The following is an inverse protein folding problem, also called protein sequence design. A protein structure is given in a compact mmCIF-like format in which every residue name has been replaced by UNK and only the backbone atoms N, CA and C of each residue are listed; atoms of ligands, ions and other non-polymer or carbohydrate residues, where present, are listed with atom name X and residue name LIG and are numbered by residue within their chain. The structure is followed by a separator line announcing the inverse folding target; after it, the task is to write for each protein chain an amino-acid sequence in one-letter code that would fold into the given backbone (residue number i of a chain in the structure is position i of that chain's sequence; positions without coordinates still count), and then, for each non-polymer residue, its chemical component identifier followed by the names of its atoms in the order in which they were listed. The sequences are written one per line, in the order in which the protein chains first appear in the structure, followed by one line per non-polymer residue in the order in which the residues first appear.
data_IF_356224516720
#
_entry.id   IF_356224516720
#
_cell.length_a   1.000
_cell.length_b   1.000
_cell.length_c   1.000
_cell.angle_alpha   90.00
_cell.angle_beta   90.00
_cell.angle_gamma   90.00
#
_symmetry.space_group_name_H-M   'P 1'
#
loop_
_entity.id
_entity.type
_entity.pdbx_description
1 polymer ?
2 non-polymer ?
3 non-polymer ?
4 water ?
#
# COMPACT_ATOMS: atom_id res chain seq x y z
N UNK A 3 -17.44 -13.65 -10.88
CA UNK A 3 -16.47 -12.77 -10.16
C UNK A 3 -16.48 -11.32 -10.67
N UNK A 4 -17.65 -10.74 -10.61
CA UNK A 4 -17.92 -9.38 -11.05
C UNK A 4 -17.86 -8.41 -9.87
N UNK A 5 -16.99 -7.41 -10.05
CA UNK A 5 -16.90 -6.37 -9.08
C UNK A 5 -18.08 -5.43 -9.14
N UNK A 6 -18.42 -4.97 -7.98
CA UNK A 6 -19.26 -3.80 -7.85
C UNK A 6 -18.57 -2.74 -7.01
N UNK A 7 -19.10 -1.53 -7.12
CA UNK A 7 -18.59 -0.39 -6.30
C UNK A 7 -18.49 -0.73 -4.81
N UNK A 8 -19.32 -1.61 -4.24
CA UNK A 8 -19.19 -2.01 -2.84
C UNK A 8 -17.94 -2.82 -2.46
N UNK A 9 -17.26 -3.44 -3.44
CA UNK A 9 -15.91 -4.00 -3.23
C UNK A 9 -14.79 -2.99 -2.97
N UNK A 10 -15.08 -1.71 -3.19
CA UNK A 10 -14.11 -0.67 -2.81
C UNK A 10 -12.84 -0.78 -3.64
N UNK A 11 -12.93 -1.24 -4.88
CA UNK A 11 -11.76 -1.21 -5.76
C UNK A 11 -11.45 0.21 -6.37
N UNK A 12 -10.20 0.67 -6.22
CA UNK A 12 -9.79 1.97 -6.69
C UNK A 12 -8.50 1.80 -7.51
N UNK A 13 -8.31 2.80 -8.34
CA UNK A 13 -7.18 2.82 -9.27
C UNK A 13 -6.56 4.17 -9.37
N UNK A 14 -5.21 4.28 -9.48
CA UNK A 14 -4.64 5.61 -9.70
C UNK A 14 -4.86 6.03 -11.17
N UNK A 15 -5.07 7.30 -11.43
CA UNK A 15 -4.98 7.85 -12.81
C UNK A 15 -3.73 7.42 -13.62
N UNK A 16 -2.63 7.35 -12.91
CA UNK A 16 -1.32 7.05 -13.45
C UNK A 16 -1.17 5.58 -13.80
N UNK A 17 -2.11 4.72 -13.38
CA UNK A 17 -1.94 3.30 -13.59
C UNK A 17 -2.46 2.95 -14.97
N UNK A 18 -3.77 2.91 -15.21
CA UNK A 18 -4.25 2.73 -16.60
C UNK A 18 -3.75 3.85 -17.50
N UNK A 19 -3.37 5.02 -16.98
CA UNK A 19 -2.82 6.11 -17.75
C UNK A 19 -1.35 5.99 -18.14
N UNK A 20 -0.66 4.97 -17.67
CA UNK A 20 0.78 4.89 -17.98
C UNK A 20 1.01 4.67 -19.49
N UNK A 21 1.77 5.60 -20.05
CA UNK A 21 2.10 5.57 -21.50
C UNK A 21 3.15 4.58 -21.89
N UNK A 22 3.80 3.92 -20.97
CA UNK A 22 4.76 2.86 -21.30
C UNK A 22 6.20 3.34 -21.56
N UNK A 23 6.50 4.55 -21.18
CA UNK A 23 7.93 4.95 -21.17
C UNK A 23 8.72 4.28 -20.07
N UNK A 24 9.84 3.62 -20.34
CA UNK A 24 10.61 2.84 -19.30
C UNK A 24 12.03 3.44 -19.45
N UNK A 25 13.00 3.05 -18.61
CA UNK A 25 14.34 3.64 -18.70
C UNK A 25 14.97 3.29 -20.06
N UNK A 26 14.40 2.33 -20.81
CA UNK A 26 15.01 2.01 -22.11
C UNK A 26 14.15 2.25 -23.32
N UNK A 27 13.01 2.90 -23.27
CA UNK A 27 12.07 2.88 -24.39
C UNK A 27 11.09 4.00 -24.37
N UNK A 28 10.66 4.38 -25.57
CA UNK A 28 9.63 5.44 -25.64
C UNK A 28 8.22 4.92 -25.32
N UNK A 29 7.34 6.00 -25.13
CA UNK A 29 5.89 5.63 -24.90
C UNK A 29 5.40 4.73 -26.03
N UNK A 30 4.56 3.78 -25.72
CA UNK A 30 3.88 2.88 -26.69
C UNK A 30 2.36 3.19 -26.79
N UNK A 31 1.87 4.10 -25.96
CA UNK A 31 0.44 4.41 -25.92
C UNK A 31 0.29 5.88 -25.75
N UNK A 32 -0.75 6.45 -26.35
CA UNK A 32 -1.12 7.86 -26.23
C UNK A 32 -1.64 8.17 -24.84
N UNK A 33 -1.60 9.40 -24.40
CA UNK A 33 -2.03 9.86 -23.10
C UNK A 33 -3.53 9.71 -23.04
N UNK A 34 -4.02 9.32 -21.87
CA UNK A 34 -5.48 9.20 -21.68
C UNK A 34 -5.96 10.51 -21.04
N UNK A 35 -7.12 11.03 -21.40
CA UNK A 35 -7.82 12.04 -20.59
C UNK A 35 -8.31 11.50 -19.28
N UNK A 36 -8.02 12.07 -18.12
CA UNK A 36 -8.63 11.63 -16.85
C UNK A 36 -10.13 11.34 -16.92
N UNK A 37 -10.85 12.19 -17.74
CA UNK A 37 -12.36 11.90 -17.70
C UNK A 37 -12.65 10.58 -18.46
N UNK A 38 -11.90 10.18 -19.44
CA UNK A 38 -12.05 8.92 -20.11
C UNK A 38 -11.73 7.78 -19.14
N UNK A 39 -10.65 7.94 -18.38
CA UNK A 39 -10.33 6.88 -17.43
C UNK A 39 -11.40 6.70 -16.40
N UNK A 40 -11.95 7.79 -15.89
CA UNK A 40 -13.04 7.73 -14.89
C UNK A 40 -14.22 6.93 -15.46
N UNK A 41 -14.68 7.25 -16.65
CA UNK A 41 -15.77 6.56 -17.33
C UNK A 41 -15.47 5.09 -17.55
N UNK A 42 -14.27 4.84 -18.05
CA UNK A 42 -13.93 3.37 -18.34
C UNK A 42 -13.85 2.49 -17.10
N UNK A 43 -13.23 3.06 -16.05
CA UNK A 43 -13.08 2.31 -14.78
C UNK A 43 -14.48 2.12 -14.14
N UNK A 44 -15.31 3.16 -14.26
CA UNK A 44 -16.70 3.00 -13.73
C UNK A 44 -17.36 1.83 -14.43
N UNK A 45 -17.24 1.75 -15.76
CA UNK A 45 -17.90 0.65 -16.42
C UNK A 45 -17.38 -0.71 -16.02
N UNK A 46 -16.13 -0.78 -15.58
CA UNK A 46 -15.55 -2.08 -15.19
C UNK A 46 -15.97 -2.41 -13.77
N UNK A 47 -16.56 -1.49 -13.02
CA UNK A 47 -17.02 -1.89 -11.67
C UNK A 47 -16.16 -1.28 -10.57
N UNK A 48 -15.24 -0.39 -10.87
CA UNK A 48 -14.50 0.24 -9.84
C UNK A 48 -15.32 1.20 -8.95
N UNK A 49 -14.85 1.46 -7.79
CA UNK A 49 -15.52 2.38 -6.82
C UNK A 49 -14.96 3.76 -6.88
N UNK A 50 -13.70 3.98 -7.25
CA UNK A 50 -13.12 5.29 -7.37
C UNK A 50 -11.72 5.44 -7.95
N UNK A 51 -11.24 6.59 -7.98
CA UNK A 51 -9.91 6.83 -8.52
C UNK A 51 -9.08 7.63 -7.51
N UNK A 52 -7.78 7.69 -7.73
CA UNK A 52 -6.84 8.53 -6.96
C UNK A 52 -5.94 9.34 -7.87
N UNK A 53 -5.20 10.24 -7.36
CA UNK A 53 -4.42 11.07 -8.28
C UNK A 53 -3.20 11.66 -7.52
N UNK A 54 -2.10 11.86 -8.25
CA UNK A 54 -1.15 12.94 -7.98
C UNK A 54 -1.70 14.25 -8.49
N UNK A 55 -1.35 15.33 -7.79
CA UNK A 55 -1.60 16.69 -8.28
C UNK A 55 -1.28 16.71 -9.79
N UNK A 56 -0.12 16.27 -10.19
CA UNK A 56 0.33 16.56 -11.58
C UNK A 56 -0.33 15.59 -12.54
N UNK A 57 -1.02 14.57 -12.07
CA UNK A 57 -1.79 13.75 -12.95
C UNK A 57 -3.02 14.49 -13.51
N UNK A 58 -3.53 15.35 -12.60
CA UNK A 58 -4.88 15.91 -12.86
C UNK A 58 -4.68 17.28 -13.50
N UNK A 59 -3.76 18.06 -12.97
CA UNK A 59 -3.42 19.42 -13.37
C UNK A 59 -1.99 19.44 -13.86
N UNK A 60 -1.79 19.65 -15.15
CA UNK A 60 -0.46 19.77 -15.75
C UNK A 60 0.41 20.74 -15.00
N UNK A 61 1.61 20.34 -14.69
CA UNK A 61 2.57 21.07 -13.93
C UNK A 61 2.71 22.39 -14.69
N UNK A 62 2.68 23.45 -13.96
CA UNK A 62 2.67 24.81 -14.43
C UNK A 62 1.40 25.49 -14.87
N UNK A 63 0.29 24.78 -14.88
CA UNK A 63 -1.04 25.31 -15.11
C UNK A 63 -1.29 26.61 -14.36
N UNK A 64 -1.87 27.54 -15.11
CA UNK A 64 -2.45 28.75 -14.51
C UNK A 64 -3.68 28.46 -13.66
N UNK A 65 -4.00 29.42 -12.81
CA UNK A 65 -5.14 29.23 -11.84
C UNK A 65 -6.41 29.04 -12.68
N UNK A 66 -6.46 29.55 -13.89
CA UNK A 66 -7.66 29.36 -14.72
C UNK A 66 -7.67 27.99 -15.40
N UNK A 67 -6.54 27.51 -15.90
CA UNK A 67 -6.50 26.12 -16.37
C UNK A 67 -6.75 25.16 -15.23
N UNK A 68 -6.18 25.36 -14.07
CA UNK A 68 -6.38 24.49 -12.91
C UNK A 68 -7.87 24.34 -12.71
N UNK A 69 -8.61 25.43 -12.64
CA UNK A 69 -10.03 25.31 -12.27
C UNK A 69 -10.85 24.56 -13.33
N UNK A 70 -10.46 24.64 -14.59
CA UNK A 70 -11.03 23.97 -15.73
C UNK A 70 -10.85 22.45 -15.69
N UNK A 71 -9.62 22.09 -15.32
CA UNK A 71 -9.28 20.67 -15.23
C UNK A 71 -10.06 20.03 -14.08
N UNK A 72 -10.11 20.76 -12.98
CA UNK A 72 -10.88 20.27 -11.81
C UNK A 72 -12.38 20.19 -12.17
N UNK A 73 -12.94 21.25 -12.76
CA UNK A 73 -14.33 21.19 -13.16
C UNK A 73 -14.69 20.04 -14.08
N UNK A 74 -13.89 19.79 -15.12
CA UNK A 74 -14.19 18.63 -15.93
C UNK A 74 -14.14 17.30 -15.19
N UNK A 75 -13.16 17.23 -14.26
CA UNK A 75 -12.95 16.00 -13.49
C UNK A 75 -14.21 15.68 -12.69
N UNK A 76 -14.59 16.74 -11.97
CA UNK A 76 -15.73 16.71 -11.05
C UNK A 76 -17.00 16.37 -11.78
N UNK A 77 -17.22 16.92 -12.98
CA UNK A 77 -18.34 16.44 -13.82
C UNK A 77 -18.22 14.96 -14.12
N UNK A 78 -17.04 14.40 -14.41
CA UNK A 78 -17.03 12.94 -14.65
C UNK A 78 -17.38 12.09 -13.42
N UNK A 79 -16.96 12.57 -12.25
CA UNK A 79 -17.29 11.87 -11.01
C UNK A 79 -18.79 11.88 -10.74
N UNK A 80 -19.38 13.05 -10.94
CA UNK A 80 -20.83 13.23 -10.81
C UNK A 80 -21.57 12.37 -11.77
N UNK A 81 -21.05 12.24 -13.01
CA UNK A 81 -21.76 11.46 -14.01
C UNK A 81 -21.68 9.95 -13.75
N UNK A 82 -20.70 9.44 -12.98
CA UNK A 82 -20.42 8.06 -12.83
C UNK A 82 -20.68 7.54 -11.38
N UNK A 83 -20.77 8.48 -10.47
CA UNK A 83 -20.78 8.00 -9.06
C UNK A 83 -19.42 7.58 -8.55
N UNK A 84 -18.30 7.83 -9.22
CA UNK A 84 -16.96 7.45 -8.74
C UNK A 84 -16.55 8.37 -7.62
N UNK A 85 -15.84 7.84 -6.65
CA UNK A 85 -15.28 8.62 -5.55
C UNK A 85 -13.80 8.84 -5.69
N UNK A 86 -13.26 9.70 -4.84
CA UNK A 86 -11.82 9.99 -4.72
C UNK A 86 -11.38 9.83 -3.25
N UNK A 87 -11.01 8.60 -2.92
CA UNK A 87 -10.74 8.31 -1.49
C UNK A 87 -9.36 8.77 -1.00
N UNK A 88 -8.46 8.91 -1.95
CA UNK A 88 -7.05 9.18 -1.65
C UNK A 88 -6.52 10.06 -2.73
N UNK A 89 -5.57 10.90 -2.30
CA UNK A 89 -4.78 11.70 -3.22
C UNK A 89 -3.33 11.79 -2.72
N UNK A 90 -2.46 12.29 -3.56
CA UNK A 90 -1.04 12.39 -3.22
C UNK A 90 -0.35 13.44 -4.00
N UNK A 91 0.91 13.79 -3.73
CA UNK A 91 1.67 14.79 -4.41
C UNK A 91 2.72 14.16 -5.30
N UNK A 92 2.99 14.60 -6.48
CA UNK A 92 4.20 14.25 -7.27
C UNK A 92 5.38 15.07 -6.74
N UNK A 93 6.25 14.47 -5.91
CA UNK A 93 7.55 15.13 -5.52
C UNK A 93 8.71 14.34 -6.12
N UNK A 94 8.49 13.79 -7.36
CA UNK A 94 9.56 12.91 -7.87
C UNK A 94 9.84 13.21 -9.35
N UNK A 95 8.88 13.60 -10.17
CA UNK A 95 9.11 13.71 -11.63
C UNK A 95 9.97 14.96 -12.01
N UNK A 96 9.58 16.16 -11.55
CA UNK A 96 10.26 17.36 -12.03
C UNK A 96 11.70 17.33 -11.65
N UNK A 97 12.66 17.77 -12.47
CA UNK A 97 14.07 17.84 -12.15
C UNK A 97 14.39 18.56 -10.85
N UNK A 98 13.61 19.57 -10.39
CA UNK A 98 13.90 20.24 -9.13
C UNK A 98 13.97 19.22 -7.98
N UNK A 99 13.27 18.06 -8.06
CA UNK A 99 13.20 17.06 -7.01
C UNK A 99 14.28 15.98 -7.12
N UNK A 100 15.33 16.22 -7.92
CA UNK A 100 16.35 15.19 -8.24
C UNK A 100 17.07 14.71 -6.95
N UNK A 101 17.15 15.44 -5.87
CA UNK A 101 17.76 15.07 -4.60
C UNK A 101 16.69 14.94 -3.49
N UNK A 102 15.42 14.90 -3.89
CA UNK A 102 14.38 14.71 -2.89
C UNK A 102 13.46 15.91 -2.91
N UNK A 103 12.42 15.78 -2.09
CA UNK A 103 11.45 16.91 -1.83
C UNK A 103 11.66 17.34 -0.41
N UNK A 104 11.13 16.57 0.55
CA UNK A 104 11.22 16.95 1.97
C UNK A 104 12.63 16.80 2.57
N UNK A 105 13.49 16.05 1.95
CA UNK A 105 14.91 15.90 2.39
C UNK A 105 15.98 16.24 1.36
N UNK A 106 15.60 17.07 0.39
CA UNK A 106 16.54 17.65 -0.50
C UNK A 106 17.58 18.46 0.31
N UNK A 107 18.85 18.33 -0.13
CA UNK A 107 19.89 19.12 0.55
C UNK A 107 19.62 20.65 0.46
N UNK A 108 19.09 21.13 -0.65
CA UNK A 108 18.77 22.57 -0.83
C UNK A 108 17.53 22.90 0.00
N UNK A 109 17.70 23.80 0.94
CA UNK A 109 16.58 24.21 1.77
C UNK A 109 15.44 24.86 0.97
N UNK A 110 15.72 25.59 -0.08
CA UNK A 110 14.66 26.31 -0.82
C UNK A 110 13.76 25.23 -1.45
N UNK A 111 14.34 24.14 -1.92
CA UNK A 111 13.61 23.02 -2.53
C UNK A 111 12.66 22.38 -1.50
N UNK A 112 13.19 22.20 -0.30
CA UNK A 112 12.39 21.58 0.77
C UNK A 112 11.18 22.50 1.09
N UNK A 113 11.34 23.81 1.03
CA UNK A 113 10.20 24.72 1.32
C UNK A 113 9.15 24.61 0.21
N UNK A 114 9.64 24.59 -1.05
CA UNK A 114 8.80 24.41 -2.26
C UNK A 114 8.04 23.13 -2.20
N UNK A 115 8.70 21.99 -1.83
CA UNK A 115 8.04 20.67 -1.70
C UNK A 115 6.83 20.83 -0.75
N UNK A 116 7.00 21.51 0.39
CA UNK A 116 5.90 21.60 1.38
C UNK A 116 4.72 22.43 0.82
N UNK A 117 5.06 23.51 0.12
CA UNK A 117 4.04 24.42 -0.47
C UNK A 117 3.24 23.65 -1.53
N UNK A 118 3.96 22.89 -2.37
CA UNK A 118 3.27 22.11 -3.41
C UNK A 118 2.34 21.08 -2.81
N UNK A 119 2.77 20.39 -1.75
CA UNK A 119 2.00 19.40 -0.95
C UNK A 119 0.74 20.05 -0.35
N UNK A 120 0.93 21.24 0.35
CA UNK A 120 -0.21 21.88 1.02
C UNK A 120 -1.33 22.29 0.09
N UNK A 121 -0.96 22.78 -1.06
CA UNK A 121 -1.89 23.18 -2.14
C UNK A 121 -2.75 22.00 -2.54
N UNK A 122 -2.15 20.77 -2.70
CA UNK A 122 -2.91 19.64 -3.08
C UNK A 122 -3.69 19.02 -1.91
N UNK A 123 -3.32 19.09 -0.64
CA UNK A 123 -4.15 18.70 0.47
C UNK A 123 -5.49 19.48 0.40
N UNK A 124 -5.47 20.80 0.15
CA UNK A 124 -6.72 21.54 0.02
C UNK A 124 -7.61 20.95 -1.07
N UNK A 125 -6.98 20.68 -2.24
CA UNK A 125 -7.78 20.07 -3.31
C UNK A 125 -8.32 18.71 -2.95
N UNK A 126 -7.47 17.86 -2.39
CA UNK A 126 -7.93 16.52 -1.96
C UNK A 126 -9.16 16.58 -1.03
N UNK A 127 -9.10 17.38 0.00
CA UNK A 127 -10.23 17.67 0.94
C UNK A 127 -11.50 18.11 0.17
N UNK A 128 -11.35 19.07 -0.75
CA UNK A 128 -12.47 19.46 -1.61
C UNK A 128 -13.06 18.32 -2.37
N UNK A 129 -12.24 17.40 -2.87
CA UNK A 129 -12.79 16.27 -3.65
C UNK A 129 -13.21 15.11 -2.78
N UNK A 130 -13.07 15.23 -1.44
CA UNK A 130 -13.60 14.18 -0.54
C UNK A 130 -12.62 13.07 -0.11
N UNK A 131 -11.31 13.33 -0.31
CA UNK A 131 -10.37 12.25 -0.02
C UNK A 131 -10.30 12.11 1.50
N UNK A 132 -10.18 10.90 2.01
CA UNK A 132 -9.97 10.70 3.43
C UNK A 132 -8.54 10.48 3.81
N UNK A 133 -7.71 10.07 2.84
CA UNK A 133 -6.32 9.65 3.06
C UNK A 133 -5.41 10.42 2.14
N UNK A 134 -4.31 10.88 2.69
CA UNK A 134 -3.34 11.66 1.83
C UNK A 134 -2.06 10.80 1.84
N UNK A 135 -1.65 10.22 0.69
CA UNK A 135 -0.46 9.37 0.62
C UNK A 135 0.84 10.18 0.40
N UNK A 136 1.95 9.72 1.02
CA UNK A 136 3.26 10.39 0.79
C UNK A 136 4.27 9.29 0.44
N UNK A 137 4.69 9.15 -0.81
CA UNK A 137 5.76 8.29 -1.26
C UNK A 137 7.03 9.09 -1.53
N UNK A 138 8.01 9.08 -0.66
CA UNK A 138 9.19 9.96 -0.92
C UNK A 138 10.15 9.13 -1.78
N UNK A 139 9.81 9.00 -3.06
CA UNK A 139 10.65 8.20 -4.00
C UNK A 139 12.01 8.83 -4.28
N UNK A 140 12.21 10.12 -4.12
CA UNK A 140 13.51 10.77 -4.32
C UNK A 140 14.23 11.00 -3.02
N UNK A 141 13.72 10.64 -1.84
CA UNK A 141 14.41 10.82 -0.57
C UNK A 141 15.41 9.69 -0.38
N UNK A 142 16.74 9.99 -0.49
CA UNK A 142 17.76 8.89 -0.40
C UNK A 142 19.05 9.34 -1.08
N UNK A 143 19.74 8.31 -1.61
CA UNK A 143 21.14 8.57 -2.08
C UNK A 143 21.65 7.38 -2.99
N UNK A 144 22.65 7.77 -3.81
CA UNK A 144 23.43 6.76 -4.54
C UNK A 144 24.79 6.62 -3.86
N UNK A 145 25.15 7.51 -2.98
CA UNK A 145 26.53 7.48 -2.39
C UNK A 145 26.45 7.85 -0.90
N UNK A 146 27.39 7.34 -0.10
CA UNK A 146 27.34 7.46 1.34
C UNK A 146 27.51 8.92 1.84
N UNK A 147 28.31 9.81 1.23
CA UNK A 147 28.62 11.15 1.71
C UNK A 147 27.52 12.12 1.32
N UNK A 148 26.62 11.85 0.42
CA UNK A 148 25.67 12.76 -0.16
C UNK A 148 24.56 13.14 0.81
N UNK A 149 24.30 12.23 1.77
CA UNK A 149 23.12 12.35 2.64
C UNK A 149 23.51 11.98 4.07
N UNK A 150 23.39 12.93 4.99
CA UNK A 150 23.50 12.51 6.41
C UNK A 150 22.13 12.00 6.81
N UNK A 151 22.02 10.67 7.14
CA UNK A 151 20.61 10.22 7.35
C UNK A 151 19.96 10.76 8.63
N UNK A 152 20.66 10.94 9.71
CA UNK A 152 20.13 11.61 10.91
C UNK A 152 19.62 12.98 10.53
N UNK A 153 20.36 13.87 9.80
CA UNK A 153 19.84 15.14 9.43
C UNK A 153 18.59 15.01 8.54
N UNK A 154 18.68 14.13 7.61
CA UNK A 154 17.58 13.84 6.69
C UNK A 154 16.32 13.38 7.46
N UNK A 155 16.42 12.52 8.43
CA UNK A 155 15.22 12.19 9.27
C UNK A 155 14.69 13.39 10.08
N UNK A 156 15.63 14.25 10.51
CA UNK A 156 15.19 15.49 11.14
C UNK A 156 14.32 16.30 10.16
N UNK A 157 14.77 16.46 8.95
CA UNK A 157 14.05 17.21 7.91
C UNK A 157 12.71 16.47 7.55
N UNK A 158 12.73 15.17 7.55
CA UNK A 158 11.53 14.44 7.20
C UNK A 158 10.50 14.62 8.32
N UNK A 159 10.97 14.47 9.57
CA UNK A 159 10.07 14.67 10.69
C UNK A 159 9.46 16.11 10.65
N UNK A 160 10.34 17.08 10.40
CA UNK A 160 9.94 18.52 10.36
C UNK A 160 8.81 18.70 9.33
N UNK A 161 8.92 18.06 8.17
CA UNK A 161 7.97 18.24 7.09
C UNK A 161 6.63 17.67 7.50
N UNK A 162 6.67 16.38 7.95
CA UNK A 162 5.40 15.78 8.35
C UNK A 162 4.77 16.44 9.58
N UNK A 163 5.57 16.92 10.55
CA UNK A 163 4.96 17.71 11.65
C UNK A 163 4.30 18.96 11.10
N UNK A 164 4.89 19.72 10.20
CA UNK A 164 4.27 20.95 9.62
C UNK A 164 2.98 20.53 8.89
N UNK A 165 2.95 19.43 8.21
CA UNK A 165 1.72 19.02 7.53
C UNK A 165 0.62 18.67 8.51
N UNK A 166 0.98 18.11 9.66
CA UNK A 166 0.01 17.74 10.74
C UNK A 166 -0.52 19.07 11.37
N UNK A 167 0.37 20.01 11.50
CA UNK A 167 -0.02 21.35 12.06
C UNK A 167 -1.01 21.94 11.09
N UNK A 168 -0.78 21.84 9.79
CA UNK A 168 -1.65 22.48 8.79
C UNK A 168 -3.07 21.90 8.87
N UNK A 169 -3.16 20.59 8.82
CA UNK A 169 -4.42 19.90 8.78
C UNK A 169 -5.28 20.15 10.01
N UNK A 170 -4.59 20.17 11.14
CA UNK A 170 -5.32 20.40 12.41
C UNK A 170 -5.78 21.86 12.49
N UNK A 171 -4.99 22.79 11.97
CA UNK A 171 -5.34 24.19 12.03
C UNK A 171 -6.49 24.43 11.09
N UNK A 172 -6.59 23.73 9.97
CA UNK A 172 -7.71 23.89 9.02
C UNK A 172 -8.91 23.12 9.52
N UNK A 173 -8.80 22.37 10.58
CA UNK A 173 -9.86 21.40 10.91
C UNK A 173 -10.19 20.33 9.88
N UNK A 174 -9.28 19.91 9.05
CA UNK A 174 -9.55 18.83 8.04
C UNK A 174 -9.64 17.43 8.63
N UNK A 175 -10.53 16.67 8.06
CA UNK A 175 -10.57 15.26 8.34
C UNK A 175 -9.83 14.42 7.32
N UNK A 176 -8.54 14.39 7.50
CA UNK A 176 -7.71 13.73 6.49
C UNK A 176 -6.60 13.17 7.40
N UNK A 177 -6.19 11.96 7.06
CA UNK A 177 -5.00 11.37 7.69
C UNK A 177 -3.92 11.12 6.64
N UNK A 178 -2.68 11.00 7.09
CA UNK A 178 -1.53 10.76 6.22
C UNK A 178 -1.20 9.28 6.20
N UNK A 179 -0.69 8.77 5.06
CA UNK A 179 -0.22 7.38 4.97
C UNK A 179 1.14 7.38 4.27
N UNK A 180 2.23 7.01 4.90
CA UNK A 180 3.58 7.06 4.37
C UNK A 180 3.77 5.76 3.59
N UNK A 181 4.26 5.81 2.37
CA UNK A 181 4.48 4.63 1.56
C UNK A 181 5.96 4.31 1.48
N UNK A 182 6.41 3.17 2.01
CA UNK A 182 7.82 2.79 1.99
C UNK A 182 8.19 2.23 0.64
N UNK A 183 9.44 2.27 0.27
CA UNK A 183 10.05 1.57 -0.88
C UNK A 183 11.54 1.46 -0.63
N UNK A 184 12.22 0.34 -0.94
CA UNK A 184 13.60 0.20 -0.48
C UNK A 184 14.56 0.86 -1.42
N UNK A 185 14.30 0.92 -2.69
CA UNK A 185 15.18 1.53 -3.70
C UNK A 185 14.35 1.81 -4.94
N UNK A 186 14.89 2.60 -5.85
CA UNK A 186 14.36 2.83 -7.18
C UNK A 186 13.26 3.91 -7.07
N UNK A 187 13.56 5.12 -7.52
CA UNK A 187 14.63 5.47 -8.35
C UNK A 187 15.94 5.86 -7.67
N UNK A 188 15.98 6.08 -6.38
CA UNK A 188 17.24 6.37 -5.64
C UNK A 188 17.92 5.02 -5.40
N UNK A 189 19.24 5.07 -5.25
CA UNK A 189 20.08 3.93 -4.90
C UNK A 189 19.58 3.20 -3.66
N UNK A 190 19.29 3.95 -2.63
CA UNK A 190 18.58 3.51 -1.45
C UNK A 190 17.58 4.66 -1.11
N UNK A 191 16.37 4.21 -0.73
CA UNK A 191 15.33 5.21 -0.28
C UNK A 191 15.22 5.14 1.25
N UNK A 192 15.02 6.35 1.82
CA UNK A 192 14.81 6.49 3.28
C UNK A 192 13.47 5.86 3.71
N UNK A 193 13.34 5.33 4.91
CA UNK A 193 12.19 4.52 5.31
C UNK A 193 11.90 3.44 4.28
N UNK A 194 12.81 2.52 4.12
CA UNK A 194 12.75 1.57 3.02
C UNK A 194 11.70 0.48 3.14
N UNK A 195 11.17 0.19 4.33
CA UNK A 195 10.18 -0.87 4.54
C UNK A 195 9.01 -0.38 5.39
N UNK A 196 7.95 -1.16 5.51
CA UNK A 196 6.88 -0.96 6.53
C UNK A 196 7.46 -0.77 7.89
N UNK A 197 8.40 -1.60 8.35
CA UNK A 197 8.88 -1.47 9.72
C UNK A 197 9.50 -0.11 9.99
N UNK A 198 10.36 0.37 9.05
CA UNK A 198 10.99 1.69 9.15
C UNK A 198 9.99 2.81 9.16
N UNK A 199 8.95 2.83 8.35
CA UNK A 199 7.87 3.83 8.38
C UNK A 199 7.11 3.78 9.70
N UNK A 200 6.77 2.62 10.22
CA UNK A 200 6.04 2.51 11.55
C UNK A 200 6.85 3.15 12.66
N UNK A 201 8.14 2.87 12.64
CA UNK A 201 9.05 3.30 13.69
C UNK A 201 9.15 4.84 13.68
N UNK A 202 9.29 5.32 12.41
CA UNK A 202 9.39 6.77 12.19
C UNK A 202 8.16 7.55 12.68
N UNK A 203 7.00 6.91 12.42
CA UNK A 203 5.73 7.59 12.83
C UNK A 203 5.66 7.86 14.34
N UNK A 204 6.27 7.00 15.11
CA UNK A 204 6.24 7.11 16.58
C UNK A 204 7.08 8.27 17.07
N UNK A 205 7.93 8.89 16.25
CA UNK A 205 8.61 10.09 16.63
C UNK A 205 7.96 11.38 16.18
N UNK A 206 6.81 11.29 15.49
CA UNK A 206 6.16 12.56 15.06
C UNK A 206 5.42 13.27 16.22
N UNK A 207 5.14 14.54 16.06
CA UNK A 207 4.46 15.21 17.19
C UNK A 207 3.05 14.62 17.38
N UNK A 208 2.30 14.34 16.33
CA UNK A 208 0.96 13.80 16.51
C UNK A 208 0.87 12.46 15.79
N UNK A 209 1.36 11.35 16.34
CA UNK A 209 1.45 10.06 15.67
C UNK A 209 0.12 9.53 15.19
N UNK A 210 -0.95 10.01 15.84
CA UNK A 210 -2.28 9.38 15.47
C UNK A 210 -2.75 9.87 14.11
N UNK A 211 -2.19 10.93 13.56
CA UNK A 211 -2.53 11.40 12.21
C UNK A 211 -1.85 10.55 11.12
N UNK A 212 -0.93 9.63 11.46
CA UNK A 212 -0.14 9.01 10.40
C UNK A 212 -0.18 7.50 10.45
N UNK A 213 -0.29 6.81 9.30
CA UNK A 213 -0.26 5.35 9.20
C UNK A 213 0.61 5.05 7.96
N UNK A 214 0.43 3.85 7.47
CA UNK A 214 1.29 3.42 6.35
C UNK A 214 0.36 3.11 5.15
N UNK A 215 0.91 3.18 3.96
CA UNK A 215 0.36 2.71 2.72
C UNK A 215 1.33 1.67 2.13
N UNK A 216 1.35 0.44 2.51
CA UNK A 216 2.33 -0.50 1.99
C UNK A 216 1.97 -0.86 0.55
N UNK A 217 2.97 -1.21 -0.25
CA UNK A 217 2.71 -1.79 -1.59
C UNK A 217 3.33 -3.17 -1.71
N UNK A 218 2.56 -4.08 -2.25
CA UNK A 218 3.00 -5.49 -2.48
C UNK A 218 4.41 -5.50 -3.01
N UNK A 219 4.53 -4.92 -4.21
CA UNK A 219 5.81 -5.06 -4.93
C UNK A 219 6.97 -4.31 -4.14
N UNK A 220 6.67 -3.25 -3.42
CA UNK A 220 7.78 -2.60 -2.71
C UNK A 220 8.41 -3.52 -1.64
N UNK A 221 7.64 -4.15 -0.79
CA UNK A 221 8.20 -4.97 0.26
C UNK A 221 8.90 -6.16 -0.42
N UNK A 222 8.28 -6.69 -1.51
CA UNK A 222 8.91 -7.87 -2.19
C UNK A 222 10.27 -7.50 -2.83
N UNK A 223 10.51 -6.23 -3.15
CA UNK A 223 11.81 -5.83 -3.66
C UNK A 223 12.91 -5.97 -2.60
N UNK A 224 12.55 -6.06 -1.34
CA UNK A 224 13.52 -6.42 -0.28
C UNK A 224 13.42 -7.94 0.05
N UNK A 225 12.69 -8.81 -0.69
CA UNK A 225 12.57 -10.20 -0.35
C UNK A 225 11.78 -10.41 0.95
N UNK A 226 10.92 -9.47 1.35
CA UNK A 226 10.20 -9.60 2.61
C UNK A 226 8.83 -10.29 2.45
N UNK A 227 8.22 -10.79 3.49
CA UNK A 227 6.86 -11.51 3.43
C UNK A 227 5.85 -10.38 3.58
N UNK A 228 5.17 -10.04 2.46
CA UNK A 228 4.18 -8.91 2.53
C UNK A 228 3.04 -9.16 3.52
N UNK A 229 2.35 -10.30 3.50
CA UNK A 229 1.36 -10.51 4.56
C UNK A 229 1.90 -10.39 5.96
N UNK A 230 3.12 -10.80 6.29
CA UNK A 230 3.72 -10.52 7.61
C UNK A 230 3.84 -9.02 7.94
N UNK A 231 4.29 -8.22 6.94
CA UNK A 231 4.43 -6.78 7.23
C UNK A 231 3.06 -6.14 7.41
N UNK A 232 2.07 -6.53 6.65
CA UNK A 232 0.70 -6.02 6.84
C UNK A 232 0.13 -6.39 8.20
N UNK A 233 0.34 -7.62 8.66
CA UNK A 233 -0.03 -8.11 10.01
C UNK A 233 0.56 -7.12 11.05
N UNK A 234 1.84 -6.83 10.88
CA UNK A 234 2.45 -5.88 11.84
C UNK A 234 1.83 -4.49 11.79
N UNK A 235 1.50 -3.98 10.62
CA UNK A 235 0.81 -2.71 10.48
C UNK A 235 -0.56 -2.81 11.13
N UNK A 236 -1.28 -3.91 10.87
CA UNK A 236 -2.59 -4.12 11.49
C UNK A 236 -2.45 -4.16 13.03
N UNK A 237 -1.52 -4.91 13.55
CA UNK A 237 -1.23 -4.96 15.00
C UNK A 237 -0.97 -3.60 15.53
N UNK A 238 -0.28 -2.65 14.84
CA UNK A 238 -0.01 -1.37 15.36
C UNK A 238 -1.20 -0.45 15.21
N UNK A 239 -2.29 -0.84 14.58
CA UNK A 239 -3.40 0.02 14.18
C UNK A 239 -3.12 1.02 13.10
N UNK A 240 -2.19 0.75 12.20
CA UNK A 240 -1.72 1.83 11.28
C UNK A 240 -1.91 1.46 9.80
N UNK A 241 -2.71 0.44 9.48
CA UNK A 241 -3.01 0.24 8.03
C UNK A 241 -4.11 1.19 7.58
N UNK A 242 -3.69 2.35 7.07
CA UNK A 242 -4.64 3.36 6.58
C UNK A 242 -5.05 3.09 5.13
N UNK A 243 -4.20 2.41 4.37
CA UNK A 243 -4.47 2.31 2.93
C UNK A 243 -3.62 1.18 2.42
N UNK A 244 -3.82 0.65 1.23
CA UNK A 244 -2.89 -0.35 0.75
C UNK A 244 -2.74 -0.27 -0.75
N UNK A 245 -1.60 -0.60 -1.29
CA UNK A 245 -1.41 -0.61 -2.72
C UNK A 245 -1.21 -2.07 -3.21
N UNK A 246 -2.05 -2.49 -4.12
CA UNK A 246 -2.03 -3.88 -4.62
C UNK A 246 -1.45 -4.04 -6.01
N UNK A 247 -0.51 -4.97 -6.13
CA UNK A 247 0.05 -5.18 -7.48
C UNK A 247 0.78 -6.53 -7.39
N UNK A 248 1.63 -6.85 -8.37
CA UNK A 248 2.44 -8.05 -8.42
C UNK A 248 3.90 -7.76 -8.82
N UNK A 249 4.72 -8.66 -8.32
CA UNK A 249 6.16 -8.45 -8.40
C UNK A 249 6.79 -9.83 -8.47
N UNK A 250 7.68 -10.19 -9.37
CA UNK A 250 8.40 -11.45 -9.42
C UNK A 250 9.77 -11.25 -8.72
N UNK A 251 9.81 -11.21 -7.40
CA UNK A 251 11.03 -11.24 -6.62
C UNK A 251 11.81 -9.94 -6.68
N UNK A 252 13.12 -10.02 -6.39
CA UNK A 252 13.98 -8.87 -6.11
C UNK A 252 14.53 -8.36 -7.42
N UNK A 253 14.01 -7.33 -7.96
CA UNK A 253 14.44 -6.64 -9.21
C UNK A 253 13.75 -5.34 -9.25
N UNK A 254 13.82 -4.64 -10.39
CA UNK A 254 13.12 -3.38 -10.57
C UNK A 254 11.64 -3.52 -10.20
N UNK A 255 10.99 -2.41 -9.81
CA UNK A 255 9.50 -2.53 -9.54
C UNK A 255 8.71 -2.86 -10.83
N UNK A 256 8.05 -4.10 -10.87
CA UNK A 256 7.40 -4.49 -12.09
C UNK A 256 5.99 -3.92 -12.15
N UNK A 257 5.28 -3.68 -11.06
CA UNK A 257 3.90 -3.13 -11.11
C UNK A 257 2.99 -4.05 -11.90
N UNK A 258 3.08 -5.36 -11.84
CA UNK A 258 2.22 -6.24 -12.55
C UNK A 258 0.81 -6.20 -11.98
N UNK A 259 -0.12 -6.59 -12.76
CA UNK A 259 -1.47 -6.60 -12.16
C UNK A 259 -1.55 -7.53 -10.94
N UNK A 260 -2.48 -7.22 -10.02
CA UNK A 260 -2.64 -7.96 -8.77
C UNK A 260 -3.02 -9.40 -9.05
N UNK A 261 -2.34 -10.33 -8.42
CA UNK A 261 -2.46 -11.81 -8.55
C UNK A 261 -1.31 -12.34 -9.39
N UNK A 262 -0.77 -11.51 -10.30
CA UNK A 262 0.51 -11.95 -10.94
C UNK A 262 1.62 -11.79 -9.90
N UNK A 263 2.80 -12.29 -10.27
CA UNK A 263 3.90 -12.26 -9.31
C UNK A 263 3.73 -13.48 -8.39
N UNK A 264 3.82 -13.21 -7.10
CA UNK A 264 3.75 -14.22 -6.10
C UNK A 264 2.29 -14.54 -5.79
N UNK A 265 1.69 -15.45 -6.46
CA UNK A 265 0.31 -15.88 -6.23
C UNK A 265 0.02 -16.45 -4.81
N UNK A 266 0.81 -17.28 -4.20
CA UNK A 266 0.48 -17.69 -2.81
C UNK A 266 0.51 -16.49 -1.83
N UNK A 267 1.43 -15.57 -2.00
CA UNK A 267 1.43 -14.37 -1.15
C UNK A 267 0.15 -13.56 -1.31
N UNK A 268 -0.34 -13.46 -2.55
CA UNK A 268 -1.55 -12.79 -2.85
C UNK A 268 -2.73 -13.45 -2.06
N UNK A 269 -2.71 -14.77 -1.98
CA UNK A 269 -3.77 -15.57 -1.31
C UNK A 269 -3.76 -15.21 0.18
N UNK A 270 -2.52 -15.30 0.75
CA UNK A 270 -2.42 -15.08 2.21
C UNK A 270 -2.73 -13.60 2.54
N UNK A 271 -2.42 -12.69 1.61
CA UNK A 271 -2.76 -11.25 1.83
C UNK A 271 -4.29 -11.15 1.90
N UNK A 272 -4.99 -11.66 0.91
CA UNK A 272 -6.45 -11.50 0.90
C UNK A 272 -7.09 -12.19 2.14
N UNK A 273 -6.56 -13.35 2.46
CA UNK A 273 -6.98 -14.03 3.70
C UNK A 273 -6.87 -13.08 4.88
N UNK A 274 -5.73 -12.47 5.07
CA UNK A 274 -5.57 -11.53 6.18
C UNK A 274 -6.40 -10.25 6.13
N UNK A 275 -6.49 -9.56 5.01
CA UNK A 275 -7.30 -8.32 4.95
C UNK A 275 -8.75 -8.63 5.30
N UNK A 276 -9.24 -9.76 4.77
CA UNK A 276 -10.66 -10.10 4.92
C UNK A 276 -10.90 -10.56 6.35
N UNK A 277 -9.96 -11.38 6.89
CA UNK A 277 -10.27 -11.85 8.28
C UNK A 277 -9.98 -10.72 9.26
N UNK A 278 -9.14 -9.76 9.12
CA UNK A 278 -8.95 -8.65 10.01
C UNK A 278 -10.07 -7.63 9.84
N UNK A 279 -10.91 -7.86 8.80
CA UNK A 279 -11.84 -6.77 8.42
C UNK A 279 -11.33 -5.40 8.05
N UNK A 280 -10.25 -5.33 7.28
CA UNK A 280 -9.79 -4.07 6.72
C UNK A 280 -10.93 -3.43 5.93
N UNK A 281 -11.13 -2.12 6.15
CA UNK A 281 -12.31 -1.58 5.41
C UNK A 281 -11.89 -0.45 4.51
N UNK A 282 -10.58 -0.21 4.32
CA UNK A 282 -10.20 0.90 3.44
C UNK A 282 -10.36 0.41 1.97
N UNK A 283 -10.00 1.36 1.08
CA UNK A 283 -9.93 1.02 -0.35
C UNK A 283 -9.00 -0.14 -0.66
N UNK A 284 -9.35 -0.89 -1.70
CA UNK A 284 -8.46 -1.88 -2.26
C UNK A 284 -7.92 -1.19 -3.48
N UNK A 285 -6.79 -0.51 -3.31
CA UNK A 285 -6.26 0.32 -4.41
C UNK A 285 -5.21 -0.41 -5.23
N UNK A 286 -5.31 -0.37 -6.56
CA UNK A 286 -4.33 -0.98 -7.48
C UNK A 286 -3.29 0.03 -7.96
N UNK A 287 -2.05 -0.12 -7.59
CA UNK A 287 -0.96 0.72 -8.12
C UNK A 287 -0.18 -0.17 -9.05
N UNK A 288 -0.57 -0.27 -10.32
CA UNK A 288 -0.05 -1.28 -11.27
C UNK A 288 0.22 -0.54 -12.61
N UNK A 289 0.87 -1.15 -13.56
CA UNK A 289 1.07 -0.63 -14.91
C UNK A 289 0.74 -1.69 -15.91
N UNK A 290 -0.23 -1.44 -16.80
CA UNK A 290 -0.43 -2.43 -17.90
C UNK A 290 0.88 -2.49 -18.68
N UNK A 291 1.43 -3.68 -18.92
CA UNK A 291 2.70 -3.76 -19.65
C UNK A 291 2.77 -2.98 -20.92
N UNK A 292 3.90 -2.46 -21.32
CA UNK A 292 3.93 -1.54 -22.51
C UNK A 292 3.76 -2.33 -23.83
N UNK A 293 3.66 -3.66 -23.74
CA UNK A 293 3.35 -4.55 -24.87
C UNK A 293 1.86 -4.29 -25.31
N UNK A 294 1.08 -3.69 -24.42
CA UNK A 294 -0.38 -3.73 -24.60
C UNK A 294 -0.95 -2.49 -25.31
N UNK A 295 -2.06 -2.71 -26.07
CA UNK A 295 -2.80 -1.53 -26.55
C UNK A 295 -3.90 -1.15 -25.57
N UNK A 296 -4.75 -0.15 -25.84
CA UNK A 296 -5.82 0.21 -24.85
C UNK A 296 -6.70 -0.99 -24.58
N UNK A 297 -7.04 -1.91 -25.43
CA UNK A 297 -7.76 -3.08 -25.01
C UNK A 297 -7.06 -3.91 -23.93
N UNK A 298 -5.75 -4.07 -24.07
CA UNK A 298 -4.95 -4.83 -23.08
C UNK A 298 -4.92 -3.95 -21.78
N UNK A 299 -4.99 -2.65 -21.80
CA UNK A 299 -5.09 -1.87 -20.59
C UNK A 299 -6.31 -2.20 -19.73
N UNK A 300 -7.49 -2.16 -20.43
CA UNK A 300 -8.70 -2.43 -19.63
C UNK A 300 -8.77 -3.88 -19.25
N UNK A 301 -8.22 -4.87 -19.97
CA UNK A 301 -8.19 -6.25 -19.60
C UNK A 301 -7.33 -6.47 -18.35
N UNK A 302 -6.22 -5.75 -18.33
CA UNK A 302 -5.31 -5.85 -17.20
C UNK A 302 -5.96 -5.26 -15.89
N UNK A 303 -6.65 -4.13 -15.97
CA UNK A 303 -7.32 -3.44 -14.86
C UNK A 303 -8.42 -4.38 -14.36
N UNK A 304 -9.20 -4.98 -15.28
CA UNK A 304 -10.22 -5.89 -14.91
C UNK A 304 -9.58 -7.10 -14.26
N UNK A 305 -8.47 -7.68 -14.71
CA UNK A 305 -7.92 -8.89 -14.03
C UNK A 305 -7.49 -8.50 -12.59
N UNK A 306 -7.05 -7.31 -12.29
CA UNK A 306 -6.77 -6.93 -10.87
C UNK A 306 -7.95 -7.33 -9.94
N UNK A 307 -9.09 -6.82 -10.33
CA UNK A 307 -10.34 -7.03 -9.55
C UNK A 307 -10.76 -8.44 -9.52
N UNK A 308 -10.73 -9.10 -10.66
CA UNK A 308 -11.08 -10.54 -10.79
C UNK A 308 -10.23 -11.36 -9.85
N UNK A 309 -8.93 -11.18 -9.85
CA UNK A 309 -8.05 -12.03 -9.03
C UNK A 309 -8.29 -11.78 -7.56
N UNK A 310 -8.52 -10.53 -7.14
CA UNK A 310 -8.90 -10.25 -5.77
C UNK A 310 -10.13 -11.05 -5.41
N UNK A 311 -11.14 -11.04 -6.25
CA UNK A 311 -12.44 -11.71 -5.90
C UNK A 311 -12.29 -13.19 -5.87
N UNK A 312 -11.50 -13.81 -6.82
CA UNK A 312 -11.28 -15.23 -6.77
C UNK A 312 -10.53 -15.57 -5.45
N UNK A 313 -9.48 -14.84 -5.14
CA UNK A 313 -8.73 -15.22 -3.92
C UNK A 313 -9.57 -15.01 -2.66
N UNK A 314 -10.49 -14.09 -2.64
CA UNK A 314 -11.41 -13.89 -1.50
C UNK A 314 -12.32 -15.13 -1.29
N UNK A 315 -12.83 -15.53 -2.43
CA UNK A 315 -13.63 -16.77 -2.34
C UNK A 315 -12.84 -17.92 -1.81
N UNK A 316 -11.68 -18.31 -2.32
CA UNK A 316 -10.83 -19.41 -1.94
C UNK A 316 -10.40 -19.21 -0.43
N UNK A 317 -10.05 -18.04 -0.02
CA UNK A 317 -9.59 -17.87 1.39
C UNK A 317 -10.76 -18.10 2.34
N UNK A 318 -11.93 -17.59 1.96
CA UNK A 318 -13.16 -17.79 2.74
C UNK A 318 -13.52 -19.29 2.83
N UNK A 319 -13.45 -20.03 1.74
CA UNK A 319 -13.70 -21.44 1.70
C UNK A 319 -12.71 -22.15 2.62
N UNK A 320 -11.44 -21.76 2.57
CA UNK A 320 -10.36 -22.33 3.40
C UNK A 320 -10.74 -22.21 4.90
N UNK A 321 -11.08 -21.02 5.32
CA UNK A 321 -11.29 -20.78 6.77
C UNK A 321 -12.59 -21.40 7.26
N UNK A 322 -13.51 -21.54 6.31
CA UNK A 322 -14.81 -22.14 6.66
C UNK A 322 -14.82 -23.65 6.67
N UNK A 323 -13.78 -24.30 6.21
CA UNK A 323 -13.74 -25.75 6.04
C UNK A 323 -13.51 -26.40 7.40
N UNK A 324 -14.41 -27.25 7.92
CA UNK A 324 -14.24 -27.92 9.17
C UNK A 324 -12.93 -28.71 9.26
N UNK A 325 -12.48 -29.24 8.14
CA UNK A 325 -11.27 -30.04 8.11
C UNK A 325 -10.07 -29.10 8.36
N UNK A 326 -10.19 -27.92 7.79
CA UNK A 326 -9.14 -26.91 8.05
C UNK A 326 -9.21 -26.55 9.51
N UNK A 327 -10.38 -26.19 10.06
CA UNK A 327 -10.51 -25.80 11.48
C UNK A 327 -9.90 -26.90 12.37
N UNK A 328 -10.11 -28.17 12.09
CA UNK A 328 -9.48 -29.26 12.83
C UNK A 328 -7.95 -29.20 12.68
N UNK A 329 -7.50 -28.99 11.43
CA UNK A 329 -6.03 -28.94 11.19
C UNK A 329 -5.41 -27.81 11.98
N UNK A 330 -6.08 -26.66 12.08
CA UNK A 330 -5.60 -25.44 12.78
C UNK A 330 -5.43 -25.83 14.27
N UNK A 331 -6.42 -26.55 14.82
CA UNK A 331 -6.26 -27.02 16.20
C UNK A 331 -5.13 -28.05 16.30
N UNK A 332 -4.97 -28.93 15.34
CA UNK A 332 -3.86 -29.93 15.31
C UNK A 332 -2.50 -29.16 15.39
N UNK A 333 -2.40 -28.03 14.77
CA UNK A 333 -1.17 -27.27 14.69
C UNK A 333 -1.03 -26.28 15.83
N UNK A 334 -2.01 -26.22 16.75
CA UNK A 334 -2.04 -25.41 17.94
C UNK A 334 -2.11 -23.90 17.65
N UNK A 335 -2.78 -23.50 16.54
CA UNK A 335 -3.08 -22.10 16.37
C UNK A 335 -3.97 -21.49 17.48
N UNK A 336 -4.86 -22.33 18.02
CA UNK A 336 -5.69 -21.95 19.18
C UNK A 336 -4.77 -21.62 20.36
N UNK A 337 -3.74 -22.39 20.61
CA UNK A 337 -2.81 -22.09 21.73
C UNK A 337 -1.97 -20.86 21.51
N UNK A 338 -1.63 -20.52 20.27
CA UNK A 338 -0.89 -19.26 20.00
C UNK A 338 -1.70 -18.06 20.43
N UNK A 339 -3.02 -18.16 20.34
CA UNK A 339 -3.88 -17.00 20.70
C UNK A 339 -4.07 -16.91 22.21
N UNK A 340 -3.61 -17.86 23.01
CA UNK A 340 -3.81 -17.78 24.48
C UNK A 340 -2.61 -17.10 25.12
N UNK A 341 -2.82 -16.32 26.16
CA UNK A 341 -1.70 -15.69 26.91
C UNK A 341 -0.71 -16.76 27.39
N UNK A 342 0.58 -16.37 27.34
CA UNK A 342 1.64 -17.25 27.86
C UNK A 342 1.57 -17.32 29.38
N UNK A 343 1.24 -16.13 29.94
CA UNK A 343 1.38 -16.20 31.42
C UNK A 343 0.45 -15.16 32.00
N UNK A 344 -0.83 -15.46 31.87
CA UNK A 344 -1.83 -14.52 32.44
C UNK A 344 -1.82 -14.64 33.97
N UNK A 345 -1.26 -15.78 34.40
CA UNK A 345 -1.06 -16.03 35.84
C UNK A 345 -0.06 -15.02 36.43
N UNK A 346 0.73 -14.36 35.63
CA UNK A 346 1.69 -13.36 35.98
C UNK A 346 3.06 -13.97 36.30
N UNK A 347 3.99 -13.02 36.51
CA UNK A 347 5.42 -13.31 36.62
C UNK A 347 5.79 -14.18 37.81
N UNK A 348 5.27 -13.83 38.98
CA UNK A 348 5.62 -14.68 40.15
C UNK A 348 5.12 -16.08 40.08
N UNK A 349 3.89 -16.29 39.57
CA UNK A 349 3.38 -17.61 39.34
C UNK A 349 4.19 -18.40 38.30
N UNK A 350 4.58 -17.70 37.25
CA UNK A 350 5.50 -18.30 36.27
C UNK A 350 6.78 -18.78 36.95
N UNK A 351 7.36 -17.89 37.76
CA UNK A 351 8.62 -18.27 38.42
C UNK A 351 8.45 -19.42 39.41
N UNK A 352 7.27 -19.50 40.04
CA UNK A 352 7.08 -20.64 40.98
C UNK A 352 6.59 -21.93 40.35
N UNK A 353 6.26 -21.93 39.07
CA UNK A 353 5.73 -23.08 38.35
C UNK A 353 6.81 -24.06 37.94
N UNK A 354 6.95 -25.13 38.66
CA UNK A 354 7.91 -26.20 38.39
C UNK A 354 7.64 -26.89 37.05
N UNK A 355 6.42 -26.85 36.56
CA UNK A 355 6.07 -27.43 35.24
C UNK A 355 6.58 -26.62 34.05
N UNK A 356 7.00 -25.40 34.36
CA UNK A 356 7.53 -24.52 33.32
C UNK A 356 9.03 -24.74 33.21
N UNK A 357 9.69 -25.39 34.17
CA UNK A 357 11.16 -25.52 34.02
C UNK A 357 11.73 -26.82 34.65
N UNK A 358 11.70 -26.81 35.99
CA UNK A 358 12.29 -27.87 36.78
C UNK A 358 11.69 -29.16 36.24
N UNK A 359 10.39 -29.21 36.01
CA UNK A 359 9.76 -30.52 35.71
C UNK A 359 9.20 -30.57 34.29
N UNK A 360 9.70 -29.63 33.48
CA UNK A 360 9.24 -29.61 32.08
C UNK A 360 9.91 -30.71 31.27
N UNK A 361 9.14 -31.60 30.63
CA UNK A 361 9.73 -32.67 29.82
C UNK A 361 10.01 -32.10 28.41
N UNK A 362 11.25 -31.69 28.19
CA UNK A 362 11.57 -30.99 26.95
C UNK A 362 11.64 -32.02 25.82
N UNK A 363 12.02 -33.26 26.05
CA UNK A 363 12.02 -34.26 24.96
C UNK A 363 10.60 -34.63 24.50
N UNK A 364 9.63 -34.68 25.40
CA UNK A 364 8.28 -35.05 24.95
C UNK A 364 7.73 -33.90 24.13
N UNK A 365 7.92 -32.66 24.56
CA UNK A 365 7.51 -31.43 23.83
C UNK A 365 8.20 -31.36 22.45
N UNK A 366 9.52 -31.59 22.42
CA UNK A 366 10.28 -31.57 21.15
C UNK A 366 9.75 -32.54 20.15
N UNK A 367 9.18 -33.67 20.63
CA UNK A 367 8.76 -34.80 19.78
C UNK A 367 7.39 -34.47 19.11
N UNK A 368 6.68 -33.47 19.60
CA UNK A 368 5.37 -33.33 18.99
C UNK A 368 5.52 -32.74 17.59
N UNK A 369 4.95 -33.37 16.59
CA UNK A 369 4.93 -32.69 15.27
C UNK A 369 4.09 -31.44 15.20
N UNK A 370 4.37 -30.44 14.41
CA UNK A 370 3.51 -29.26 14.28
C UNK A 370 2.38 -29.48 13.26
N UNK A 371 2.49 -30.48 12.42
CA UNK A 371 1.50 -30.77 11.38
C UNK A 371 1.24 -29.63 10.41
N UNK A 372 2.24 -28.80 10.13
CA UNK A 372 2.11 -27.63 9.27
C UNK A 372 2.00 -28.06 7.80
N UNK A 373 2.66 -29.15 7.43
CA UNK A 373 2.62 -29.54 5.99
C UNK A 373 1.22 -30.01 5.60
N UNK A 374 0.58 -30.71 6.48
CA UNK A 374 -0.81 -31.12 6.11
C UNK A 374 -1.66 -29.84 6.01
N UNK A 375 -1.57 -28.93 6.97
CA UNK A 375 -2.29 -27.68 6.92
C UNK A 375 -1.96 -26.90 5.65
N UNK A 376 -0.66 -26.84 5.28
CA UNK A 376 -0.31 -26.07 4.05
C UNK A 376 -0.85 -26.75 2.77
N UNK A 377 -0.97 -28.07 2.73
CA UNK A 377 -1.52 -28.68 1.52
C UNK A 377 -3.05 -28.47 1.47
N UNK A 378 -3.72 -28.44 2.59
CA UNK A 378 -5.14 -28.04 2.58
C UNK A 378 -5.32 -26.71 1.98
N UNK A 379 -4.44 -25.69 2.36
CA UNK A 379 -4.44 -24.31 1.83
C UNK A 379 -4.18 -24.39 0.29
N UNK A 380 -3.22 -25.21 -0.12
CA UNK A 380 -2.93 -25.35 -1.55
C UNK A 380 -4.15 -25.90 -2.29
N UNK A 381 -4.81 -26.94 -1.81
CA UNK A 381 -5.95 -27.56 -2.42
C UNK A 381 -7.09 -26.56 -2.55
N UNK A 382 -7.28 -25.77 -1.50
CA UNK A 382 -8.30 -24.70 -1.50
C UNK A 382 -7.99 -23.60 -2.54
N UNK A 383 -6.78 -23.08 -2.54
CA UNK A 383 -6.39 -22.10 -3.59
C UNK A 383 -6.66 -22.60 -5.01
N UNK A 384 -6.33 -23.89 -5.29
CA UNK A 384 -6.37 -24.42 -6.63
C UNK A 384 -7.76 -24.97 -6.98
N UNK A 385 -8.64 -25.02 -5.98
CA UNK A 385 -10.02 -25.52 -6.20
C UNK A 385 -9.96 -27.00 -6.36
N UNK A 386 -9.08 -27.68 -5.64
CA UNK A 386 -8.84 -29.10 -5.80
C UNK A 386 -9.18 -29.78 -4.50
N UNK A 387 -10.18 -29.30 -3.78
CA UNK A 387 -10.60 -30.09 -2.55
C UNK A 387 -11.43 -31.29 -2.85
#
# INVERSE_FOLDING_TARGET
MNYQPTPEDRFTFGLWTVGWQGRDPFGDATRRALDPVESVQRLAELGAHGVTFHDDDLIPFGSSDSEREEHVKRFRQALDDTGMKVPMATTNLFTHPVFKDGGFTANDRDVRRYALRKTIRNIDLAVELGAETYVAWGGREGAESGGAKDVRDALDRMKEAFDLLGEYVTSQGYDIRFAIEPKPNEPRGDILLPTVGHALAFIERLERPELYGVNPEVGHEQMAGLNFPHGIAQALWAGKLFHIDLNGQNGIKYDQDLRFGAGDLRAAFWLVDLLESAGYSGPRHFDFKPPRTEDFDGVWASAAGCMRNYLILKERAAAFRADPEVQEALRASRLDELARPTAADGLQALLDDRSAFEEFDVDAAAARGMAFERLDQLAMDHLLGARG
#
